data_IF_310349385671
#
_entry.id   IF_310349385671
#
_cell.length_a   1.000
_cell.length_b   1.000
_cell.length_c   1.000
_cell.angle_alpha   90.00
_cell.angle_beta   90.00
_cell.angle_gamma   90.00
#
_symmetry.space_group_name_H-M   'P 1'
#
loop_
_entity.id
_entity.type
_entity.pdbx_description
1 polymer ?
#
# COMPACT_ATOMS: atom_id res chain seq x y z
N UNK A 1 -13.93 -23.72 25.91
CA UNK A 1 -14.69 -22.56 25.49
C UNK A 1 -13.91 -21.26 25.64
N UNK A 2 -13.18 -20.62 25.06
CA UNK A 2 -12.33 -19.19 25.24
C UNK A 2 -13.78 -18.44 24.69
N UNK A 3 -13.84 -17.49 25.70
CA UNK A 3 -13.96 -16.33 25.56
C UNK A 3 -13.44 -15.01 25.27
N UNK A 4 -13.15 -15.31 23.79
CA UNK A 4 -12.28 -13.92 23.14
C UNK A 4 -13.26 -12.51 23.24
N UNK A 5 -13.03 -12.05 23.91
CA UNK A 5 -13.50 -10.59 24.46
C UNK A 5 -13.45 -10.45 22.82
N UNK A 6 -14.51 -10.05 22.16
CA UNK A 6 -14.57 -9.32 20.55
C UNK A 6 -14.15 -7.41 20.61
N UNK A 7 -13.61 -7.44 20.43
CA UNK A 7 -13.21 -6.16 20.60
C UNK A 7 -14.66 -5.61 20.24
N UNK A 8 -15.07 -4.14 20.97
CA UNK A 8 -16.00 -3.55 20.64
C UNK A 8 -15.72 -2.65 19.76
N UNK A 9 -17.11 -2.46 18.93
CA UNK A 9 -16.87 -1.69 17.49
C UNK A 9 -16.53 0.12 17.02
N UNK A 10 -16.85 0.68 18.47
CA UNK A 10 -16.19 1.87 18.36
C UNK A 10 -14.08 1.87 19.02
N UNK A 11 -13.82 0.95 19.41
CA UNK A 11 -12.31 0.34 19.86
C UNK A 11 -11.98 0.05 18.40
N UNK A 12 -12.20 -0.67 17.50
CA UNK A 12 -12.46 -1.45 16.35
C UNK A 12 -12.00 -0.14 15.08
N UNK A 13 -13.13 1.01 15.21
CA UNK A 13 -12.82 2.00 14.50
C UNK A 13 -12.19 3.40 14.38
N UNK A 14 -11.76 3.24 15.95
CA UNK A 14 -10.17 4.17 16.44
C UNK A 14 -8.75 3.06 15.76
N UNK A 15 -8.98 1.83 16.06
CA UNK A 15 -7.30 1.23 15.41
C UNK A 15 -7.20 1.23 14.30
N UNK A 16 -8.48 1.37 13.70
CA UNK A 16 -8.79 1.61 12.30
C UNK A 16 -8.29 2.91 11.47
N UNK A 17 -8.96 3.78 12.46
CA UNK A 17 -8.59 5.34 11.72
C UNK A 17 -7.76 6.19 12.32
N UNK A 18 -7.19 5.84 13.61
CA UNK A 18 -5.99 6.58 14.49
C UNK A 18 -5.10 6.75 13.67
N UNK A 19 -4.75 5.30 13.30
CA UNK A 19 -3.30 5.32 12.60
C UNK A 19 -3.21 6.02 11.43
N UNK A 20 -4.50 5.96 10.30
CA UNK A 20 -4.26 6.59 8.79
C UNK A 20 -4.19 8.24 9.44
N UNK A 21 -5.47 8.44 9.87
CA UNK A 21 -5.02 9.84 10.73
C UNK A 21 -4.16 10.71 11.08
N UNK A 22 -3.44 9.50 11.53
CA UNK A 22 -1.24 9.68 12.04
C UNK A 22 -0.47 9.94 10.82
N UNK A 23 -0.80 9.14 10.02
CA UNK A 23 -0.23 8.70 8.78
C UNK A 23 -0.20 10.09 8.02
N UNK A 24 -1.62 10.19 8.00
CA UNK A 24 -2.17 11.67 6.74
C UNK A 24 -1.41 12.93 7.41
N UNK A 25 -1.33 13.06 9.03
CA UNK A 25 -0.89 14.14 9.72
C UNK A 25 0.69 14.02 9.23
N UNK A 26 1.21 13.14 9.06
CA UNK A 26 2.98 12.80 8.91
C UNK A 26 3.22 12.90 7.48
N UNK A 27 2.43 12.72 6.35
CA UNK A 27 2.21 13.12 5.00
C UNK A 27 2.12 14.60 4.82
N UNK A 28 1.64 15.61 5.56
CA UNK A 28 1.66 16.19 5.88
C UNK A 28 2.99 17.54 5.95
N UNK A 29 3.10 16.85 7.10
CA UNK A 29 4.39 17.65 8.39
C UNK A 29 5.65 17.13 7.30
N UNK A 30 5.84 15.90 6.66
CA UNK A 30 6.87 15.42 5.95
C UNK A 30 6.75 15.71 4.21
N UNK A 31 6.88 16.78 4.02
CA UNK A 31 6.47 16.92 2.35
C UNK A 31 7.73 16.43 1.67
N UNK A 32 7.24 15.46 0.25
CA UNK A 32 8.24 15.30 -0.57
C UNK A 32 8.89 16.01 -0.96
N UNK A 33 9.90 17.49 -1.10
CA UNK A 33 10.08 18.82 -1.93
C UNK A 33 11.24 18.61 -2.75
N UNK A 34 12.40 17.97 -2.44
CA UNK A 34 13.35 17.50 -3.65
C UNK A 34 14.52 17.55 -2.66
N UNK A 35 14.46 17.98 -1.72
CA UNK A 35 15.71 18.09 -0.88
C UNK A 35 16.01 16.95 -0.09
N UNK A 36 17.11 16.48 -0.27
CA UNK A 36 17.98 15.34 0.77
C UNK A 36 18.30 15.94 1.96
N UNK A 37 17.69 14.87 2.68
CA UNK A 37 17.63 15.67 4.47
C UNK A 37 18.79 14.43 5.37
N UNK A 38 19.60 15.27 6.39
CA UNK A 38 19.98 14.53 7.30
C UNK A 38 18.99 14.21 8.44
N UNK A 39 18.94 13.47 9.16
CA UNK A 39 20.17 12.22 9.56
C UNK A 39 20.18 11.00 9.02
N UNK A 40 21.06 10.63 8.35
CA UNK A 40 21.42 9.41 7.71
C UNK A 40 20.12 8.34 7.99
N UNK A 41 19.98 7.84 9.44
CA UNK A 41 19.41 6.74 10.06
C UNK A 41 18.07 6.74 9.37
N UNK A 42 17.17 7.97 9.11
CA UNK A 42 16.07 8.16 8.83
C UNK A 42 15.97 7.62 7.10
N UNK A 43 16.72 8.48 6.21
CA UNK A 43 17.18 8.04 5.14
C UNK A 43 17.14 6.49 4.92
N UNK A 44 17.62 5.77 5.65
CA UNK A 44 18.29 4.52 5.30
C UNK A 44 16.66 3.65 6.07
N UNK A 45 16.37 3.65 7.36
CA UNK A 45 14.66 3.18 7.54
C UNK A 45 13.75 3.54 6.50
N UNK A 46 13.78 4.54 5.86
CA UNK A 46 12.91 5.01 4.80
C UNK A 46 13.19 3.41 3.33
N UNK A 47 14.17 3.18 3.17
CA UNK A 47 14.80 2.14 2.21
C UNK A 47 13.79 0.88 2.42
N UNK A 48 13.76 0.84 3.62
CA UNK A 48 12.95 -0.35 4.13
C UNK A 48 11.14 -0.37 3.75
N UNK A 49 10.72 0.58 2.65
CA UNK A 49 9.64 0.73 2.01
C UNK A 49 9.56 -0.48 0.92
N UNK A 50 10.59 -0.59 0.64
CA UNK A 50 10.45 -1.90 -0.80
C UNK A 50 10.00 -3.01 -0.17
N UNK A 51 11.23 -3.24 0.84
CA UNK A 51 11.23 -4.36 1.08
C UNK A 51 9.72 -4.80 2.19
N UNK A 52 9.34 -3.77 2.80
CA UNK A 52 7.67 -4.33 3.52
C UNK A 52 6.76 -4.07 2.78
N UNK A 53 6.88 -3.57 1.68
CA UNK A 53 5.83 -3.10 0.54
C UNK A 53 5.43 -4.80 0.18
N UNK A 54 6.45 -6.04 0.12
CA UNK A 54 6.07 -7.25 -0.42
C UNK A 54 4.94 -7.94 0.03
N UNK A 55 4.88 -7.58 1.67
CA UNK A 55 3.80 -8.36 2.26
C UNK A 55 2.18 -7.44 2.10
N UNK A 56 2.36 -6.72 2.38
CA UNK A 56 0.72 -5.95 2.10
C UNK A 56 0.41 -6.16 0.49
N UNK A 57 0.85 -6.12 -0.47
CA UNK A 57 0.89 -6.37 -1.76
C UNK A 57 0.14 -8.57 -1.98
N UNK A 58 1.35 -9.12 -1.45
CA UNK A 58 0.73 -10.24 -1.26
C UNK A 58 -0.42 -10.81 -0.05
N UNK A 59 -0.91 -9.95 0.88
CA UNK A 59 -1.54 -10.18 1.60
C UNK A 59 -2.88 -9.71 1.20
N UNK A 60 -3.10 -8.62 0.50
CA UNK A 60 -4.21 -7.87 0.21
C UNK A 60 -4.86 -8.75 -1.37
N UNK A 61 -4.08 -9.81 -1.70
CA UNK A 61 -4.56 -10.51 -3.04
C UNK A 61 -5.03 -11.76 -2.44
N UNK A 62 -4.32 -12.41 -1.51
CA UNK A 62 -4.71 -13.15 -1.01
C UNK A 62 -5.84 -13.88 0.21
N UNK A 63 -6.59 -12.35 0.68
CA UNK A 63 -7.62 -12.29 1.15
C UNK A 63 -8.76 -12.68 0.75
N UNK A 64 -9.26 -11.57 -0.31
CA UNK A 64 -10.38 -11.94 -1.09
C UNK A 64 -10.15 -13.59 -1.48
N UNK A 65 -8.82 -14.10 -2.26
CA UNK A 65 -8.95 -15.49 -2.87
C UNK A 65 -9.21 -16.12 -1.87
N UNK A 66 -9.00 -15.77 -0.57
CA UNK A 66 -9.19 -17.30 0.62
C UNK A 66 -11.03 -17.00 0.58
N UNK A 67 -11.11 -16.26 1.13
CA UNK A 67 -13.06 -15.57 0.78
C UNK A 67 -13.51 -15.80 -0.23
N UNK A 68 -12.90 -16.14 -1.36
CA UNK A 68 -13.58 -17.08 -2.32
C UNK A 68 -13.62 -18.26 -2.62
N UNK A 69 -12.39 -18.75 -1.92
CA UNK A 69 -12.30 -20.13 -1.91
C UNK A 69 -12.88 -21.19 -1.23
N UNK A 70 -13.05 -20.72 0.32
CA UNK A 70 -13.58 -21.17 1.63
C UNK A 70 -14.64 -20.24 2.12
N UNK A 71 -15.31 -20.78 2.57
CA UNK A 71 -16.51 -19.87 3.19
C UNK A 71 -16.70 -20.70 4.48
N UNK A 72 -16.11 -21.29 5.32
CA UNK A 72 -16.16 -22.47 6.20
C UNK A 72 -15.55 -21.26 7.43
N UNK A 73 -16.27 -21.17 8.70
CA UNK A 73 -15.93 -20.27 9.73
C UNK A 73 -14.50 -20.79 10.08
N UNK A 74 -14.04 -21.63 10.10
CA UNK A 74 -12.32 -21.83 10.33
C UNK A 74 -11.72 -21.27 9.17
N UNK A 75 -12.23 -21.15 7.79
CA UNK A 75 -11.26 -20.53 6.93
C UNK A 75 -11.33 -19.39 7.02
N UNK A 76 -12.50 -18.34 7.37
CA UNK A 76 -12.61 -17.11 7.91
C UNK A 76 -12.17 -16.65 8.81
N UNK A 77 -11.80 -17.45 9.80
CA UNK A 77 -10.89 -17.02 11.02
C UNK A 77 -9.10 -16.67 10.64
N UNK A 78 -8.97 -17.62 9.82
CA UNK A 78 -7.71 -17.29 9.11
C UNK A 78 -7.30 -15.84 8.46
N UNK A 79 -8.14 -16.19 7.20
CA UNK A 79 -8.74 -14.76 6.34
C UNK A 79 -8.73 -13.89 7.48
N UNK A 80 -9.56 -13.59 8.18
CA UNK A 80 -10.17 -12.21 9.05
C UNK A 80 -8.36 -11.55 9.98
N UNK A 81 -7.24 -13.06 10.20
CA UNK A 81 -6.25 -12.86 10.74
C UNK A 81 -5.14 -11.98 9.52
N UNK A 82 -5.31 -12.65 8.64
CA UNK A 82 -4.51 -12.48 7.75
C UNK A 82 -5.14 -10.61 7.15
N UNK A 83 -6.41 -10.72 6.91
CA UNK A 83 -6.62 -8.87 6.36
C UNK A 83 -6.24 -7.86 7.57
N UNK A 84 -6.31 -7.93 9.10
CA UNK A 84 -5.49 -7.23 9.69
C UNK A 84 -4.08 -6.86 9.31
N UNK A 85 -3.21 -8.11 9.70
CA UNK A 85 -1.97 -8.27 8.72
C UNK A 85 -1.29 -7.57 7.88
N UNK A 86 -2.54 -7.67 6.37
CA UNK A 86 -2.59 -6.69 5.65
C UNK A 86 -2.35 -5.31 5.96
N UNK A 87 -3.95 -4.82 6.71
CA UNK A 87 -3.84 -3.52 6.83
C UNK A 87 -2.65 -2.91 7.76
N UNK A 88 -1.90 -3.65 8.65
CA UNK A 88 -0.54 -3.19 9.45
C UNK A 88 0.34 -3.33 8.77
N UNK A 89 0.54 -4.07 7.95
CA UNK A 89 1.82 -4.12 6.52
C UNK A 89 1.43 -3.00 5.67
N UNK A 90 0.70 -2.73 5.77
CA UNK A 90 0.62 -1.49 4.26
C UNK A 90 0.73 -0.26 4.69
N UNK A 91 -0.47 -0.05 6.18
CA UNK A 91 0.35 1.25 6.61
C UNK A 91 1.56 1.35 7.27
N UNK A 92 2.60 0.19 7.77
CA UNK A 92 3.99 0.26 7.83
C UNK A 92 4.84 0.65 6.40
N UNK A 93 3.88 -0.63 5.16
CA UNK A 93 4.67 0.26 4.30
C UNK A 93 4.73 1.81 3.42
N UNK A 94 3.48 2.15 3.83
CA UNK A 94 3.02 3.82 3.45
C UNK A 94 3.69 4.90 4.33
N UNK A 95 3.97 4.54 5.83
CA UNK A 95 4.55 5.21 6.88
C UNK A 95 6.33 5.35 6.51
N UNK A 96 7.40 4.33 5.98
CA UNK A 96 8.05 3.89 5.18
C UNK A 96 8.06 4.55 4.30
N UNK A 97 7.57 5.09 3.65
CA UNK A 97 7.03 5.22 2.00
C UNK A 97 7.14 7.50 2.24
N UNK A 98 6.82 7.34 3.08
CA UNK A 98 6.77 9.03 3.78
C UNK A 98 7.90 9.55 4.09
N UNK A 99 8.33 8.43 5.00
CA UNK A 99 9.89 8.95 5.33
C UNK A 99 10.84 8.76 4.35
N UNK A 100 10.68 8.10 2.97
CA UNK A 100 11.67 7.52 2.06
C UNK A 100 11.33 8.66 0.99
N UNK A 101 10.16 9.51 1.36
CA UNK A 101 10.19 10.67 0.02
C UNK A 101 10.92 11.96 0.64
N UNK A 102 10.60 11.97 2.28
CA UNK A 102 10.94 13.27 2.66
C UNK A 102 12.33 13.37 2.79
N UNK A 103 13.01 12.33 3.01
CA UNK A 103 14.29 12.28 3.14
C UNK A 103 15.13 12.13 2.42
N UNK A 104 15.19 11.11 1.05
CA UNK A 104 15.66 11.29 -0.31
C UNK A 104 15.25 11.88 -1.51
N UNK A 105 15.14 12.88 -1.18
CA UNK A 105 15.03 14.04 -2.45
C UNK A 105 14.02 13.85 -3.62
N UNK A 106 12.82 12.98 -3.21
CA UNK A 106 11.82 13.16 -4.25
C UNK A 106 11.19 14.15 -4.23
N UNK A 107 10.60 14.61 -5.24
CA UNK A 107 9.58 15.87 -5.91
C UNK A 107 8.80 15.43 -6.98
N UNK A 108 7.89 16.27 -7.46
CA UNK A 108 6.91 16.26 -8.17
C UNK A 108 5.90 15.33 -8.38
N UNK A 109 4.80 15.32 -9.61
CA UNK A 109 3.33 14.95 -9.35
C UNK A 109 3.74 13.32 -9.41
N UNK A 110 4.91 12.48 -9.90
CA UNK A 110 4.88 11.05 -10.09
C UNK A 110 4.87 10.51 -8.28
N UNK A 111 5.59 11.34 -7.79
CA UNK A 111 5.89 11.35 -6.35
C UNK A 111 4.61 11.54 -5.34
N UNK A 112 3.80 12.56 -5.69
CA UNK A 112 2.66 12.94 -5.05
C UNK A 112 1.69 12.12 -5.52
N UNK A 113 1.53 11.10 -6.49
CA UNK A 113 0.17 10.34 -6.73
C UNK A 113 0.49 8.78 -6.23
N UNK A 114 2.06 8.73 -6.49
CA UNK A 114 2.81 7.17 -5.42
C UNK A 114 2.35 7.56 -3.91
N UNK A 115 2.92 8.41 -3.26
CA UNK A 115 2.34 8.96 -1.82
C UNK A 115 0.93 8.62 -1.76
N UNK A 116 0.18 9.44 -2.18
CA UNK A 116 -0.98 9.60 -2.14
C UNK A 116 -2.12 8.31 -2.28
N UNK A 117 -1.52 7.94 -3.21
CA UNK A 117 -2.23 6.46 -3.65
C UNK A 117 -1.59 5.62 -2.46
N UNK A 118 -0.11 5.57 -1.79
CA UNK A 118 0.30 4.42 -0.93
C UNK A 118 -0.88 4.34 0.44
N UNK A 119 -0.71 6.05 0.72
CA UNK A 119 -2.16 6.28 1.75
C UNK A 119 -3.80 5.65 2.05
N UNK A 120 -3.94 5.91 0.67
CA UNK A 120 -5.48 5.35 0.13
C UNK A 120 -5.54 3.87 0.29
N UNK A 121 -4.00 3.14 -0.33
CA UNK A 121 -4.13 2.11 -0.08
C UNK A 121 -4.54 0.96 1.86
N UNK A 122 -3.62 1.68 2.33
CA UNK A 122 -4.10 1.74 3.98
C UNK A 122 -4.85 2.08 4.49
N UNK A 123 -5.67 3.03 4.05
CA UNK A 123 -7.28 3.31 4.20
C UNK A 123 -8.11 2.14 3.90
N UNK A 124 -7.84 1.97 2.80
CA UNK A 124 -8.51 0.97 1.79
C UNK A 124 -8.14 -0.63 2.54
N UNK A 125 -7.23 -1.04 3.37
CA UNK A 125 -6.80 -2.12 3.91
C UNK A 125 -7.42 -2.34 5.07
N UNK A 126 -7.09 -0.90 6.03
CA UNK A 126 -8.09 -0.80 7.57
C UNK A 126 -9.61 -0.95 6.87
N UNK A 127 -10.20 -0.50 6.21
CA UNK A 127 -11.19 -0.48 5.92
C UNK A 127 -12.19 -1.83 5.98
N UNK A 128 -11.25 -2.80 4.93
CA UNK A 128 -11.50 -4.26 4.66
C UNK A 128 -11.30 -5.12 6.17
N UNK A 129 -10.11 -4.64 6.88
CA UNK A 129 -10.33 -5.50 8.33
C UNK A 129 -11.34 -4.76 9.02
N UNK A 130 -12.52 -3.76 9.41
CA UNK A 130 -13.10 -2.98 9.72
C UNK A 130 -14.15 -3.78 9.56
N UNK A 131 -14.44 -4.16 8.08
CA UNK A 131 -15.60 -4.20 7.45
C UNK A 131 -15.87 -5.91 7.69
N UNK A 132 -15.12 -6.94 8.02
CA UNK A 132 -14.87 -8.32 8.39
C UNK A 132 -16.49 -8.58 8.74
N UNK A 133 -17.12 -8.42 9.12
CA UNK A 133 -18.73 -8.53 9.90
C UNK A 133 -19.69 -8.27 8.54
N UNK A 134 -19.20 -7.05 7.83
CA UNK A 134 -20.37 -6.62 7.43
C UNK A 134 -21.14 -7.65 5.88
N UNK A 135 -21.80 -7.15 4.99
CA UNK A 135 -22.07 -8.10 4.12
C UNK A 135 -20.74 -8.90 2.88
N UNK A 136 -20.61 -10.10 2.41
CA UNK A 136 -19.55 -10.46 2.10
C UNK A 136 -19.30 -9.81 0.41
N UNK A 137 -20.43 -9.44 -0.07
CA UNK A 137 -20.47 -8.35 -1.32
C UNK A 137 -19.56 -6.56 -1.25
N UNK A 138 -20.13 -6.52 0.08
CA UNK A 138 -19.63 -5.05 0.24
C UNK A 138 -17.58 -5.08 0.92
N UNK A 139 -17.56 -6.15 1.38
CA UNK A 139 -16.21 -6.59 2.03
C UNK A 139 -15.53 -6.67 0.73
N UNK A 140 -16.02 -7.66 -0.40
CA UNK A 140 -14.78 -7.48 -1.57
C UNK A 140 -14.79 -6.19 -2.61
N UNK A 141 -15.73 -5.64 -2.54
CA UNK A 141 -15.99 -4.71 -2.80
C UNK A 141 -14.22 -3.96 -2.76
N UNK A 142 -14.81 -3.46 -1.49
CA UNK A 142 -13.35 -2.50 -0.54
C UNK A 142 -11.97 -3.34 -0.85
N UNK A 143 -11.79 -5.01 -0.77
CA UNK A 143 -10.44 -5.63 -0.75
C UNK A 143 -10.18 -5.14 -2.50
N UNK A 144 -10.89 -5.58 -3.17
CA UNK A 144 -11.03 -5.62 -4.86
C UNK A 144 -10.42 -3.72 -5.18
N UNK A 145 -10.91 -2.76 -4.20
CA UNK A 145 -10.38 -1.78 -4.99
C UNK A 145 -9.38 -0.96 -3.84
N UNK A 146 -8.18 -1.67 -2.85
CA UNK A 146 -7.72 -2.02 -2.26
C UNK A 146 -6.31 -2.67 -3.34
N UNK A 147 -6.52 -3.29 -3.86
CA UNK A 147 -5.87 -4.27 -4.90
C UNK A 147 -5.59 -3.33 -6.03
N UNK A 148 -6.32 -2.83 -6.52
CA UNK A 148 -6.74 -1.93 -7.70
C UNK A 148 -5.59 -0.26 -7.38
N UNK A 149 -6.01 -0.01 -5.99
CA UNK A 149 -4.89 1.20 -5.98
C UNK A 149 -4.02 0.88 -5.29
N UNK A 150 -3.42 -0.81 -4.86
CA UNK A 150 -1.85 -0.68 -4.45
C UNK A 150 -1.23 -1.02 -6.09
N UNK A 151 -1.94 -1.55 -6.92
CA UNK A 151 -1.81 -2.02 -8.01
C UNK A 151 -0.77 -0.65 -9.17
N UNK A 152 -2.05 0.59 -8.77
CA UNK A 152 -1.59 1.36 -9.30
C UNK A 152 -0.71 2.36 -8.68
N UNK A 153 -0.10 1.94 -7.19
CA UNK A 153 0.84 3.07 -6.66
C UNK A 153 2.14 2.31 -7.19
N UNK A 154 1.99 0.40 -7.03
CA UNK A 154 3.28 0.41 -7.69
C UNK A 154 3.86 0.46 -9.08
N UNK A 155 2.59 0.81 -9.92
CA UNK A 155 2.84 1.01 -11.50
C UNK A 155 3.62 2.20 -11.46
N UNK A 156 3.32 3.59 -10.60
CA UNK A 156 4.09 4.66 -10.52
C UNK A 156 5.21 4.45 -9.81
N UNK A 157 5.13 3.90 -8.70
CA UNK A 157 6.65 3.60 -8.16
C UNK A 157 7.74 2.76 -8.99
N UNK A 158 7.14 1.88 -9.78
CA UNK A 158 8.20 1.92 -10.78
C UNK A 158 8.74 2.27 -12.01
N UNK A 159 7.82 2.82 -12.36
CA UNK A 159 7.95 4.01 -13.24
C UNK A 159 8.92 4.88 -12.76
N UNK A 160 8.88 5.45 -11.73
CA UNK A 160 9.77 6.57 -10.71
C UNK A 160 11.52 5.71 -10.94
N UNK A 161 11.52 4.20 -10.67
CA UNK A 161 12.78 3.97 -10.40
C UNK A 161 13.19 3.33 -11.65
N UNK A 162 12.47 2.63 -12.64
CA UNK A 162 13.03 2.17 -14.06
C UNK A 162 12.69 3.28 -15.27
N UNK A 163 11.85 4.40 -14.87
CA UNK A 163 11.52 5.30 -15.73
C UNK A 163 10.24 4.89 -16.59
N UNK A 164 10.09 5.72 -17.41
CA UNK A 164 8.65 5.32 -18.00
C UNK A 164 8.12 4.45 -19.12
N UNK A 165 6.78 3.69 -18.66
CA UNK A 165 6.53 2.81 -19.10
C UNK A 165 6.96 1.58 -19.00
N UNK A 166 7.82 1.48 -17.98
CA UNK A 166 7.45 0.28 -17.48
C UNK A 166 6.52 -0.35 -16.41
N UNK A 167 6.39 -1.44 -16.49
CA UNK A 167 7.71 -2.98 -17.34
C UNK A 167 7.11 -3.32 -18.66
N UNK A 168 6.29 -2.35 -19.05
CA UNK A 168 5.56 -2.84 -20.22
C UNK A 168 6.36 -2.05 -21.72
N UNK A 169 7.28 -1.19 -21.45
CA UNK A 169 8.08 -0.81 -22.72
C UNK A 169 8.20 -1.80 -22.93
N UNK A 170 8.68 -1.90 -24.57
CA UNK A 170 9.73 -2.68 -25.52
C UNK A 170 11.10 -2.05 -25.60
N UNK A 171 11.81 -3.30 -25.90
CA UNK A 171 13.04 -3.05 -26.18
C UNK A 171 13.60 -2.54 -27.33
N UNK A 172 12.69 -1.83 -28.20
CA UNK A 172 12.79 -1.63 -29.84
C UNK A 172 13.80 -1.06 -30.16
N UNK A 173 14.79 -1.92 -29.93
CA UNK A 173 16.39 -0.65 -30.86
C UNK A 173 16.03 -0.31 -32.71
N UNK A 174 14.70 -1.41 -32.63
CA UNK A 174 14.72 -1.03 -34.40
C UNK A 174 14.53 0.48 -34.91
N UNK A 175 13.64 1.31 -33.96
CA UNK A 175 13.35 2.90 -33.88
C UNK A 175 14.50 3.75 -34.13
N UNK A 176 15.68 3.41 -33.70
CA UNK A 176 17.11 4.03 -33.99
C UNK A 176 17.60 4.05 -35.54
N UNK A 177 17.59 2.34 -35.86
CA UNK A 177 18.24 2.19 -36.93
C UNK A 177 17.91 3.14 -38.67
N UNK A 178 16.26 3.44 -38.60
CA UNK A 178 15.91 3.95 -39.08
C UNK A 178 15.75 5.63 -39.27
N UNK A 179 16.33 6.39 -38.51
CA UNK A 179 16.63 7.72 -38.25
C UNK A 179 17.47 8.25 -38.62
N UNK A 180 18.62 7.56 -39.02
CA UNK A 180 19.78 8.02 -39.59
C UNK A 180 20.16 7.76 -40.81
N UNK A 181 19.30 8.97 -41.70
CA UNK A 181 19.84 9.08 -43.35
C UNK A 181 21.12 9.81 -43.52
N UNK A 182 22.31 8.90 -44.02
CA UNK A 182 23.48 9.72 -44.38
C UNK A 182 22.96 11.13 -45.28
#
# INVERSE_FOLDING_TARGET
MSHRHSLGFPFRLFLAGAPNLALIILALLLPSDGVERGPALFSIIGNFHILVLHLPIALLVIVPLFELLDNTELAQNGTRRLCQLAAITTWLSATLGVIYGHFNGFVGDKTQWHLWSGIFASCLASASWLLLHQARLFRLTIQLLAIFVVFYAAHIGGEMVHGRGFPLKSNDTTLKTKASPD
#
